data_IF_540536866691
#
_entry.id   IF_540536866691
#
_cell.length_a   1.000
_cell.length_b   1.000
_cell.length_c   1.000
_cell.angle_alpha   90.00
_cell.angle_beta   90.00
_cell.angle_gamma   90.00
#
_symmetry.space_group_name_H-M   'P 1'
#
loop_
_entity.id
_entity.type
_entity.pdbx_description
1 polymer ?
#
# COMPACT_ATOMS: atom_id res chain seq x y z
N UNK A 1 -21.26 16.24 -8.29
CA UNK A 1 -20.52 15.11 -9.48
C UNK A 1 -18.99 15.20 -9.12
N UNK A 2 -18.53 16.64 -9.59
CA UNK A 2 -17.25 17.05 -9.31
C UNK A 2 -17.01 17.20 -8.22
N UNK A 3 -17.43 17.80 -7.49
CA UNK A 3 -16.57 17.63 -5.85
C UNK A 3 -17.17 16.73 -5.62
N UNK A 4 -17.30 15.64 -5.41
CA UNK A 4 -17.27 14.10 -5.35
C UNK A 4 -16.04 13.67 -5.50
N UNK A 5 -15.94 13.83 -7.13
CA UNK A 5 -14.69 13.39 -7.63
C UNK A 5 -13.37 14.16 -7.10
N UNK A 6 -13.40 15.32 -7.06
CA UNK A 6 -12.06 16.47 -6.61
C UNK A 6 -12.16 15.65 -4.74
N UNK A 7 -12.76 15.58 -4.26
CA UNK A 7 -12.93 15.12 -2.86
C UNK A 7 -12.15 13.70 -2.71
N UNK A 8 -12.70 12.80 -3.45
CA UNK A 8 -11.85 11.56 -3.73
C UNK A 8 -10.59 11.39 -4.41
N UNK A 9 -10.39 12.09 -4.67
CA UNK A 9 -9.58 12.54 -5.77
C UNK A 9 -8.03 13.15 -4.63
N UNK A 10 -8.53 14.26 -3.85
CA UNK A 10 -7.31 14.53 -3.14
C UNK A 10 -7.33 13.80 -1.59
N UNK A 11 -8.19 13.30 -1.23
CA UNK A 11 -8.32 12.26 -0.68
C UNK A 11 -7.66 10.96 -0.46
N UNK A 12 -7.48 10.61 -1.61
CA UNK A 12 -6.85 9.07 -1.89
C UNK A 12 -5.29 9.66 -1.71
N UNK A 13 -5.17 10.74 -2.65
CA UNK A 13 -3.67 10.84 -2.55
C UNK A 13 -2.86 11.22 -1.30
N UNK A 14 -3.71 11.78 -0.32
CA UNK A 14 -3.65 12.28 0.93
C UNK A 14 -2.99 10.69 1.99
N UNK A 15 -3.85 9.52 1.70
CA UNK A 15 -3.74 8.53 2.04
C UNK A 15 -2.53 7.67 1.24
N UNK A 16 -2.04 7.29 0.20
CA UNK A 16 -1.24 6.30 -0.55
C UNK A 16 -0.47 7.10 -0.98
N UNK A 17 0.02 8.81 -0.81
CA UNK A 17 1.45 8.85 -1.15
C UNK A 17 2.57 9.19 0.53
N UNK A 18 2.21 8.85 1.57
CA UNK A 18 3.07 7.82 2.73
C UNK A 18 3.69 6.67 2.08
N UNK A 19 5.19 6.45 1.94
CA UNK A 19 5.81 5.29 1.49
C UNK A 19 5.55 4.02 2.70
N UNK A 20 4.31 3.23 2.44
CA UNK A 20 4.23 2.11 3.03
C UNK A 20 4.53 1.10 2.36
N UNK A 21 4.54 -0.39 3.27
CA UNK A 21 5.34 -1.33 2.73
C UNK A 21 5.36 -1.40 1.30
N UNK A 22 3.55 -1.18 0.67
CA UNK A 22 3.56 -1.43 -0.75
C UNK A 22 4.23 -0.75 -1.41
N UNK A 23 3.41 0.72 -1.40
CA UNK A 23 4.46 1.64 -2.04
C UNK A 23 6.58 1.11 -2.14
N UNK A 24 6.82 0.81 -1.41
CA UNK A 24 8.21 0.39 -1.42
C UNK A 24 8.22 -0.83 -2.21
N UNK A 25 7.40 -1.59 -1.90
CA UNK A 25 7.50 -2.93 -3.30
C UNK A 25 7.31 -3.22 -4.30
N UNK A 26 6.49 -2.32 -5.12
CA UNK A 26 6.16 -1.34 -6.24
C UNK A 26 7.33 -1.07 -6.75
N UNK A 27 7.78 0.09 -6.10
CA UNK A 27 8.80 0.64 -6.84
C UNK A 27 10.51 -0.39 -6.85
N UNK A 28 10.31 -0.82 -5.84
CA UNK A 28 11.26 -1.84 -5.97
C UNK A 28 11.61 -2.85 -6.85
N UNK A 29 9.88 -3.73 -7.51
CA UNK A 29 9.85 -4.54 -8.41
C UNK A 29 10.15 -3.24 -9.72
N UNK A 30 9.59 -2.58 -9.91
CA UNK A 30 9.93 -1.27 -10.73
C UNK A 30 11.98 -1.05 -11.25
N UNK A 31 12.33 -0.96 -9.93
CA UNK A 31 13.74 -1.02 -9.87
C UNK A 31 14.48 -1.93 -10.57
N UNK A 32 14.61 -3.21 -10.11
CA UNK A 32 15.04 -4.71 -9.94
C UNK A 32 14.41 -5.24 -11.22
N UNK A 33 13.45 -5.31 -11.86
CA UNK A 33 12.92 -6.22 -13.12
C UNK A 33 13.67 -5.60 -14.56
N UNK A 34 13.98 -6.49 -15.20
CA UNK A 34 14.80 -6.17 -16.77
C UNK A 34 13.75 -5.44 -17.00
N UNK A 35 12.52 -6.27 -17.15
CA UNK A 35 11.51 -5.25 -18.20
C UNK A 35 10.22 -5.38 -17.28
N UNK A 36 9.43 -3.17 -17.77
CA UNK A 36 8.39 -2.98 -17.13
C UNK A 36 7.52 -4.01 -17.01
N UNK A 37 6.85 -5.13 -18.56
CA UNK A 37 5.62 -6.03 -17.85
C UNK A 37 6.15 -6.74 -17.30
N UNK A 38 7.07 -7.58 -16.47
CA UNK A 38 7.39 -8.00 -15.44
C UNK A 38 7.22 -7.60 -14.03
N UNK A 39 7.18 -6.02 -14.12
CA UNK A 39 6.28 -5.62 -12.89
C UNK A 39 4.53 -5.62 -12.90
N UNK A 40 4.21 -5.73 -14.13
CA UNK A 40 2.74 -5.86 -14.24
C UNK A 40 2.13 -6.94 -13.20
N UNK A 41 2.30 -8.10 -12.93
CA UNK A 41 1.26 -8.79 -11.63
C UNK A 41 1.50 -7.95 -10.24
N UNK A 42 2.50 -7.46 -9.80
CA UNK A 42 2.79 -6.77 -8.77
C UNK A 42 1.85 -5.49 -9.09
N UNK A 43 1.53 -4.47 -10.07
CA UNK A 43 0.90 -3.54 -10.02
C UNK A 43 -0.48 -3.65 -9.61
N UNK A 44 -0.92 -4.99 -11.09
CA UNK A 44 -2.69 -5.53 -11.24
C UNK A 44 -3.20 -5.83 -9.72
N UNK A 45 -1.82 -6.60 -8.74
CA UNK A 45 -2.73 -7.45 -7.46
C UNK A 45 -2.76 -6.39 -6.61
N UNK A 46 -1.99 -5.34 -6.50
CA UNK A 46 -1.57 -3.96 -5.51
C UNK A 46 -3.21 -3.10 -5.79
N UNK A 47 -3.23 -2.84 -7.24
CA UNK A 47 -4.21 -2.35 -7.92
C UNK A 47 -5.88 -2.82 -7.60
N UNK A 48 -5.67 -4.28 -7.69
CA UNK A 48 -6.96 -5.35 -7.36
C UNK A 48 -7.24 -5.13 -6.11
N UNK A 49 -6.24 -5.13 -4.62
CA UNK A 49 -6.49 -5.05 -3.74
C UNK A 49 -6.79 -3.76 -2.97
N UNK A 50 -6.60 -3.13 -3.25
CA UNK A 50 -6.78 -1.49 -3.10
C UNK A 50 -8.06 -1.50 -3.31
N UNK A 51 -8.71 -1.53 -4.67
CA UNK A 51 -9.90 -1.40 -5.35
C UNK A 51 -10.88 -2.50 -4.64
N UNK A 52 -10.54 -3.47 -4.28
CA UNK A 52 -11.27 -4.46 -3.04
C UNK A 52 -11.72 -3.96 -1.73
N UNK A 53 -10.61 -2.99 -1.39
CA UNK A 53 -10.47 -2.29 -0.11
C UNK A 53 -11.52 -1.52 -0.18
N UNK A 54 -11.51 -0.52 -1.20
CA UNK A 54 -12.41 0.73 -1.43
C UNK A 54 -13.65 0.15 -1.45
N UNK A 55 -13.92 -0.70 -2.36
CA UNK A 55 -15.69 -1.14 -2.23
C UNK A 55 -16.08 -1.23 -1.24
N UNK A 56 -15.14 -1.94 -0.17
CA UNK A 56 -15.80 -2.78 0.86
C UNK A 56 -15.82 -1.94 1.76
N UNK A 57 -14.99 -0.82 1.55
CA UNK A 57 -15.38 0.66 3.12
C UNK A 57 -16.07 1.39 2.45
N UNK A 58 -16.53 1.56 1.11
CA UNK A 58 -18.01 2.35 0.64
C UNK A 58 -19.13 1.58 0.62
N UNK A 59 -19.07 0.50 0.43
CA UNK A 59 -20.42 -0.30 1.04
C UNK A 59 -21.15 -0.66 2.62
N UNK A 60 -19.80 0.17 3.46
CA UNK A 60 -20.58 0.06 4.86
C UNK A 60 -19.80 -0.76 5.47
N UNK A 61 -19.26 -1.87 5.51
CA UNK A 61 -18.50 -2.86 6.20
C UNK A 61 -17.37 -2.36 7.06
N UNK A 62 -17.11 -1.19 6.38
CA UNK A 62 -16.04 -0.01 7.97
C UNK A 62 -16.81 -0.56 9.16
N UNK A 63 -18.49 -0.06 9.55
CA UNK A 63 -19.27 0.38 10.88
C UNK A 63 -19.01 -0.99 11.65
N UNK A 64 -19.30 -2.47 10.59
CA UNK A 64 -18.97 -3.48 11.35
C UNK A 64 -17.61 -3.64 11.99
N UNK A 65 -16.44 -4.00 11.26
CA UNK A 65 -15.27 -3.45 11.59
C UNK A 65 -15.00 -2.80 12.91
N UNK A 66 -15.28 -1.47 12.57
CA UNK A 66 -15.01 -0.60 13.79
C UNK A 66 -15.56 -0.96 15.07
N UNK A 67 -16.80 -1.25 15.05
CA UNK A 67 -17.79 -2.30 16.15
C UNK A 67 -17.33 -3.26 16.89
N UNK A 68 -16.27 -3.72 16.43
CA UNK A 68 -15.70 -5.30 17.06
C UNK A 68 -14.44 -5.00 17.53
N UNK A 69 -14.23 -4.49 18.71
CA UNK A 69 -12.98 -4.40 19.33
C UNK A 69 -11.62 -5.61 19.21
N UNK A 70 -12.45 -7.08 19.56
CA UNK A 70 -11.61 -8.14 19.08
C UNK A 70 -10.95 -8.34 17.43
N UNK A 71 -11.77 -7.85 16.68
CA UNK A 71 -11.66 -8.08 15.80
C UNK A 71 -10.34 -6.92 15.32
N UNK A 72 -10.75 -5.95 15.61
CA UNK A 72 -9.54 -4.45 15.61
C UNK A 72 -8.37 -5.33 16.13
N UNK A 73 -8.22 -5.89 17.60
CA UNK A 73 -7.21 -6.26 18.30
C UNK A 73 -6.40 -7.45 17.44
N UNK A 74 -7.21 -8.26 16.60
CA UNK A 74 -6.65 -9.21 15.56
C UNK A 74 -5.52 -8.78 14.59
N UNK A 75 -6.41 -7.60 13.72
CA UNK A 75 -5.65 -6.96 12.76
C UNK A 75 -4.98 -5.97 12.98
N UNK A 76 -4.80 -5.80 14.39
CA UNK A 76 -3.48 -4.92 14.72
C UNK A 76 -2.34 -5.86 15.64
N UNK A 77 -2.97 -6.99 15.64
CA UNK A 77 -1.74 -7.84 15.98
C UNK A 77 -0.93 -8.09 14.58
N UNK A 78 -1.66 -9.43 13.97
CA UNK A 78 -1.27 -9.65 12.64
C UNK A 78 -0.51 -8.96 12.05
N UNK A 79 -1.01 -7.76 11.74
CA UNK A 79 -0.42 -6.43 10.86
C UNK A 79 0.96 -6.13 11.64
N UNK A 80 1.02 -5.75 12.62
CA UNK A 80 2.46 -5.20 13.71
C UNK A 80 3.05 -6.68 13.48
N UNK A 81 3.01 -7.58 13.08
CA UNK A 81 3.83 -9.02 13.06
C UNK A 81 4.50 -8.94 11.48
N UNK A 82 3.29 -8.16 10.47
CA UNK A 82 3.59 -7.99 9.22
C UNK A 82 4.58 -7.00 8.68
N UNK A 83 4.44 -5.86 9.58
CA UNK A 83 5.18 -4.63 9.47
C UNK A 83 6.64 -5.18 9.82
N UNK A 84 6.82 -5.52 11.00
CA UNK A 84 7.97 -5.44 11.24
C UNK A 84 8.99 -6.72 10.44
N UNK A 85 8.03 -7.71 10.10
CA UNK A 85 9.06 -8.57 9.01
C UNK A 85 9.27 -7.94 8.02
N UNK A 86 8.44 -7.06 7.13
CA UNK A 86 8.62 -6.17 6.45
C UNK A 86 9.67 -5.39 6.21
N UNK A 87 9.82 -4.54 7.51
CA UNK A 87 10.59 -3.60 7.56
C UNK A 87 12.22 -4.30 7.61
N UNK A 88 11.89 -5.83 8.62
CA UNK A 88 13.32 -6.32 8.49
C UNK A 88 13.55 -6.51 7.03
N UNK A 89 13.09 -7.14 5.98
CA UNK A 89 13.05 -7.64 5.11
C UNK A 89 13.69 -6.49 3.92
N UNK A 90 12.69 -5.50 4.02
CA UNK A 90 13.25 -4.12 3.18
C UNK A 90 14.71 -3.36 3.42
N UNK A 91 15.18 -3.47 5.10
CA UNK A 91 15.98 -3.26 5.58
C UNK A 91 17.11 -3.86 4.84
N UNK A 92 17.20 -5.38 5.09
CA UNK A 92 17.92 -6.30 4.48
C UNK A 92 18.32 -6.47 2.89
N UNK A 93 17.50 -5.47 2.22
CA UNK A 93 17.25 -6.03 0.59
C UNK A 93 18.58 -5.73 -0.03
N UNK A 94 19.30 -5.97 -0.55
CA UNK A 94 20.96 -5.54 -1.33
C UNK A 94 20.13 -5.66 -2.60
N UNK A 95 19.96 -4.59 -3.59
CA UNK A 95 20.25 -4.21 -4.74
C UNK A 95 20.78 -4.89 -5.73
N UNK A 96 20.53 -5.45 -6.84
CA UNK A 96 21.31 -6.43 -7.70
C UNK A 96 22.26 -5.54 -8.58
N UNK A 97 23.72 -5.19 -8.11
CA UNK A 97 24.91 -4.46 -8.65
C UNK A 97 25.25 -5.57 -9.65
N UNK A 98 24.92 -6.71 -10.10
CA UNK A 98 26.11 -7.75 -10.89
C UNK A 98 25.20 -7.90 -12.41
N UNK A 99 24.22 -7.09 -12.57
CA UNK A 99 23.39 -7.41 -13.82
C UNK A 99 22.68 -8.66 -14.14
N UNK A 100 22.81 -9.21 -13.23
CA UNK A 100 22.05 -10.39 -13.07
C UNK A 100 20.55 -9.93 -11.68
N UNK A 101 19.20 -9.09 -13.08
CA UNK A 101 18.43 -9.19 -12.50
C UNK A 101 17.87 -10.09 -11.36
N UNK A 102 17.67 -10.47 -10.74
CA UNK A 102 16.83 -11.63 -9.88
C UNK A 102 15.45 -11.38 -10.24
N UNK A 103 15.06 -12.16 -11.04
CA UNK A 103 13.99 -12.20 -11.68
C UNK A 103 12.45 -12.59 -10.65
N UNK A 104 11.80 -12.16 -9.87
CA UNK A 104 10.49 -12.40 -8.83
C UNK A 104 9.77 -13.05 -9.81
N UNK A 105 9.49 -14.84 -9.85
CA UNK A 105 8.34 -14.74 -10.70
C UNK A 105 7.03 -14.15 -10.30
N UNK A 106 6.51 -14.10 -10.70
CA UNK A 106 4.92 -13.35 -11.35
C UNK A 106 4.35 -14.20 -9.65
N UNK A 107 4.16 -15.21 -9.82
CA UNK A 107 3.37 -15.95 -8.12
C UNK A 107 4.23 -15.33 -7.48
N UNK A 108 5.19 -14.99 -7.10
CA UNK A 108 6.05 -14.38 -6.31
C UNK A 108 5.43 -13.09 -5.71
N UNK A 109 5.43 -12.43 -6.94
CA UNK A 109 5.31 -11.24 -7.01
C UNK A 109 3.59 -11.04 -6.43
N UNK A 110 3.02 -11.78 -7.07
CA UNK A 110 1.30 -11.74 -6.69
C UNK A 110 1.38 -12.10 -4.89
N UNK A 111 1.70 -13.36 -4.49
CA UNK A 111 1.62 -13.79 -3.16
C UNK A 111 2.22 -12.48 -2.25
N UNK A 112 3.28 -12.15 -2.61
CA UNK A 112 3.63 -10.83 -1.79
C UNK A 112 3.02 -9.63 -2.07
N UNK A 113 2.55 -9.05 -2.93
CA UNK A 113 1.40 -7.76 -3.08
C UNK A 113 0.36 -7.97 -2.46
N UNK A 114 -0.49 -9.07 -2.52
CA UNK A 114 -1.88 -9.58 -1.76
C UNK A 114 -0.97 -9.53 -0.13
N UNK A 115 0.14 -9.95 0.33
CA UNK A 115 0.23 -10.41 1.94
C UNK A 115 0.31 -8.59 1.93
N UNK A 116 1.62 -8.01 1.47
CA UNK A 116 1.45 -6.53 1.78
C UNK A 116 -0.04 -5.88 2.25
N UNK A 117 -0.47 -5.80 0.82
CA UNK A 117 -2.19 -5.05 0.78
C UNK A 117 -3.01 -5.68 1.67
N UNK A 118 -3.47 -6.76 1.80
CA UNK A 118 -4.24 -7.14 2.96
C UNK A 118 -3.84 -7.68 4.51
N UNK A 119 -2.44 -7.53 4.55
CA UNK A 119 -2.18 -8.00 6.23
C UNK A 119 -1.73 -6.70 6.81
N UNK A 120 -1.54 -5.58 5.63
CA UNK A 120 -1.44 -4.16 6.30
C UNK A 120 -2.24 -3.53 7.11
N UNK A 121 -2.45 -3.14 8.23
CA UNK A 121 -3.33 -2.50 8.85
C UNK A 121 -3.87 -1.25 9.28
N UNK A 122 -2.62 -0.13 9.20
CA UNK A 122 -2.83 1.08 8.61
C UNK A 122 -3.33 1.07 7.32
N UNK A 123 -3.08 0.53 6.08
CA UNK A 123 -3.79 0.28 4.87
C UNK A 123 -5.33 -0.06 5.03
N UNK A 124 -5.45 -1.22 5.89
CA UNK A 124 -7.17 -1.61 6.15
C UNK A 124 -8.09 -0.32 6.51
N UNK A 125 -7.38 0.11 7.25
CA UNK A 125 -8.13 0.94 8.83
C UNK A 125 -8.21 2.53 8.13
N UNK A 126 -7.44 2.64 7.29
CA UNK A 126 -7.06 3.97 6.73
C UNK A 126 -8.25 4.12 5.99
N UNK A 127 -8.32 2.99 4.82
CA UNK A 127 -9.24 3.02 3.88
C UNK A 127 -10.35 3.17 3.88
N UNK A 128 -10.95 1.98 5.14
CA UNK A 128 -12.32 1.33 5.82
C UNK A 128 -12.56 2.78 6.50
N UNK A 129 -11.45 3.87 7.78
CA UNK A 129 -11.55 4.98 8.23
C UNK A 129 -12.03 6.10 7.56
N UNK A 130 -11.18 6.29 6.37
CA UNK A 130 -11.22 7.55 6.02
C UNK A 130 -12.31 7.60 4.91
N UNK A 131 -12.12 6.69 3.91
CA UNK A 131 -12.26 6.45 2.96
C UNK A 131 -13.98 6.25 2.79
N UNK A 132 -13.98 4.82 3.88
CA UNK A 132 -15.36 4.72 3.99
C UNK A 132 -16.28 5.76 4.93
N UNK A 133 -15.57 6.67 5.57
CA UNK A 133 -16.49 7.49 6.21
C UNK A 133 -16.72 8.88 5.36
N UNK A 134 -16.01 9.02 4.56
CA UNK A 134 -16.06 10.38 3.82
C UNK A 134 -17.25 9.63 2.42
N UNK A 135 -17.21 8.52 2.11
CA UNK A 135 -18.03 8.32 1.19
C UNK A 135 -19.14 7.99 1.84
N UNK A 136 -20.12 8.10 2.81
CA UNK A 136 -21.17 8.18 3.68
C UNK A 136 -21.75 9.85 3.44
N UNK A 137 -20.53 10.65 3.38
CA UNK A 137 -21.28 11.98 3.25
C UNK A 137 -22.13 12.08 1.37
N UNK A 138 -22.13 10.97 0.92
CA UNK A 138 -22.39 11.02 -0.63
C UNK A 138 -23.63 9.74 -1.22
N UNK A 139 -24.19 10.12 -1.89
CA UNK A 139 -25.20 8.54 -2.57
C UNK A 139 -25.38 8.84 -4.14
N UNK A 140 -25.85 7.54 -4.56
CA UNK A 140 -26.46 7.42 -5.83
C UNK A 140 -25.07 7.77 -6.53
N UNK A 141 -25.11 8.09 -7.94
CA UNK A 141 -24.12 8.93 -8.72
C UNK A 141 -23.28 9.72 -8.12
N UNK A 142 -23.17 10.24 -6.76
CA UNK A 142 -22.06 11.04 -6.26
C UNK A 142 -21.18 10.00 -5.45
N UNK A 143 -21.76 9.07 -4.87
CA UNK A 143 -21.08 8.08 -4.44
C UNK A 143 -20.18 7.17 -5.07
N UNK A 144 -20.69 6.93 -6.24
CA UNK A 144 -19.97 6.35 -7.40
C UNK A 144 -18.99 6.98 -8.22
N UNK A 145 -19.20 8.47 -8.33
CA UNK A 145 -18.02 9.50 -8.91
C UNK A 145 -16.63 9.32 -7.67
N UNK A 146 -17.38 9.62 -6.72
CA UNK A 146 -16.43 9.20 -5.64
C UNK A 146 -15.41 8.59 -5.23
N UNK A 147 -15.84 7.16 -5.70
CA UNK A 147 -15.11 5.39 -5.28
C UNK A 147 -14.34 5.52 -6.78
N UNK A 148 -14.85 5.71 -7.94
CA UNK A 148 -14.00 5.52 -8.90
C UNK A 148 -12.74 6.57 -9.12
N UNK A 149 -12.73 7.45 -8.47
CA UNK A 149 -11.80 8.51 -8.42
C UNK A 149 -10.68 8.01 -7.40
N UNK A 150 -11.00 7.48 -6.26
CA UNK A 150 -10.40 6.93 -4.86
C UNK A 150 -9.18 5.63 -5.93
N UNK A 151 -10.18 4.79 -6.23
CA UNK A 151 -9.46 3.60 -7.43
C UNK A 151 -8.66 4.04 -8.52
N UNK A 152 -9.03 4.99 -9.14
CA UNK A 152 -8.40 5.67 -10.09
C UNK A 152 -6.87 6.23 -9.36
N UNK A 153 -6.79 6.77 -8.70
CA UNK A 153 -5.70 7.37 -7.99
C UNK A 153 -4.75 5.93 -7.32
N UNK A 154 -5.21 4.81 -6.65
CA UNK A 154 -4.43 3.92 -6.46
C UNK A 154 -3.95 3.49 -7.54
N UNK A 155 -4.43 3.17 -8.91
CA UNK A 155 -4.04 2.14 -10.10
C UNK A 155 -3.11 3.38 -10.68
N UNK A 156 -3.35 4.57 -10.65
CA UNK A 156 -2.15 5.57 -11.60
C UNK A 156 -0.77 6.10 -10.42
N UNK A 157 -1.13 6.07 -9.35
CA UNK A 157 -0.06 5.92 -8.11
C UNK A 157 1.00 4.39 -8.23
N UNK A 158 0.39 3.42 -8.30
CA UNK A 158 1.39 1.98 -8.63
C UNK A 158 1.80 2.02 -10.04
N UNK A 159 1.14 2.76 -11.52
CA UNK A 159 1.90 2.78 -12.25
C UNK A 159 2.73 3.84 -12.37
N UNK A 160 2.80 5.30 -11.22
CA UNK A 160 3.98 5.65 -11.18
C UNK A 160 4.80 5.56 -10.73
N UNK A 161 4.73 4.75 -9.36
CA UNK A 161 5.90 4.01 -8.54
C UNK A 161 6.51 3.04 -9.56
N UNK A 162 6.02 2.29 -10.40
CA UNK A 162 6.83 1.41 -10.77
C UNK A 162 8.08 2.07 -12.04
N UNK A 163 7.16 3.57 -12.25
CA UNK A 163 7.84 4.06 -13.50
C UNK A 163 9.16 4.57 -12.85
N UNK A 164 8.85 5.31 -11.70
CA UNK A 164 9.74 6.17 -11.04
C UNK A 164 11.03 4.90 -10.55
N UNK A 165 10.40 3.39 -10.13
CA UNK A 165 11.49 2.75 -9.49
C UNK A 165 12.25 2.09 -10.75
N UNK A 166 11.79 2.23 -11.98
CA UNK A 166 12.54 1.71 -13.24
C UNK A 166 13.73 3.01 -13.85
N UNK A 167 13.24 4.16 -13.35
CA UNK A 167 13.86 5.03 -13.82
C UNK A 167 14.86 5.35 -12.96
N UNK A 168 15.08 5.14 -11.32
CA UNK A 168 15.75 4.80 -10.45
C UNK A 168 17.37 4.20 -10.84
N UNK A 169 16.55 2.67 -10.43
CA UNK A 169 16.89 1.38 -10.94
C UNK A 169 18.26 1.63 -12.14
N UNK A 170 17.59 2.09 -13.13
CA UNK A 170 18.65 2.19 -14.51
C UNK A 170 19.70 3.65 -14.52
N UNK A 171 19.90 4.70 -13.34
CA UNK A 171 20.61 5.33 -12.81
C UNK A 171 21.53 5.08 -12.08
N UNK A 172 20.96 4.17 -10.78
CA UNK A 172 21.66 3.66 -9.75
C UNK A 172 22.52 2.46 -10.00
N UNK A 173 23.67 2.47 -10.80
CA UNK A 173 24.24 1.07 -11.47
C UNK A 173 25.17 0.92 -10.04
N UNK A 174 25.31 1.80 -8.59
CA UNK A 174 25.85 0.88 -7.51
C UNK A 174 25.25 0.28 -6.62
N UNK A 175 23.95 0.20 -6.78
CA UNK A 175 22.74 0.00 -5.48
C UNK A 175 22.86 0.80 -4.41
N UNK A 176 23.41 2.15 -4.58
CA UNK A 176 23.40 2.87 -3.42
C UNK A 176 22.17 3.94 -3.20
N UNK A 177 21.54 4.11 -4.08
CA UNK A 177 20.65 4.93 -3.91
C UNK A 177 19.08 4.10 -3.34
N UNK A 178 18.99 3.20 -3.89
CA UNK A 178 18.09 2.03 -3.93
C UNK A 178 18.23 1.67 -2.48
N UNK A 179 19.50 1.30 -2.07
CA UNK A 179 19.94 1.10 -0.63
C UNK A 179 19.41 1.82 0.26
N UNK A 180 19.47 3.33 -0.21
CA UNK A 180 19.02 4.19 1.09
C UNK A 180 17.60 4.19 0.81
N UNK A 181 16.71 4.15 -0.17
CA UNK A 181 15.26 4.38 0.04
C UNK A 181 15.12 3.12 0.38
N UNK A 182 15.78 2.00 0.44
CA UNK A 182 15.20 0.84 1.34
C UNK A 182 15.10 1.08 2.75
N UNK A 183 16.31 1.69 3.39
CA UNK A 183 17.15 1.56 4.53
C UNK A 183 15.46 2.80 5.43
N UNK A 184 15.26 3.96 4.57
CA UNK A 184 14.38 5.33 4.96
C UNK A 184 12.85 4.57 4.78
N UNK A 185 12.49 3.80 3.82
CA UNK A 185 11.35 3.17 3.94
C UNK A 185 11.08 1.96 5.58
N UNK A 186 12.14 1.67 5.25
CA UNK A 186 12.17 0.28 6.50
C UNK A 186 12.06 1.20 7.65
N UNK A 187 12.78 2.49 8.35
CA UNK A 187 12.49 3.13 9.33
C UNK A 187 10.92 3.99 8.94
N UNK A 188 10.45 4.21 8.02
CA UNK A 188 8.89 4.46 7.89
C UNK A 188 8.04 3.91 8.56
N UNK A 189 8.31 2.31 7.93
CA UNK A 189 7.46 0.87 8.51
C UNK A 189 7.65 1.30 10.31
N UNK A 190 8.78 0.93 10.67
CA UNK A 190 8.90 0.84 11.88
C UNK A 190 7.73 1.87 12.77
N UNK A 191 8.32 3.11 11.98
CA UNK A 191 7.26 3.83 12.85
C UNK A 191 5.67 4.13 12.75
N UNK A 192 5.15 3.56 11.68
CA UNK A 192 3.97 3.40 11.28
C UNK A 192 3.46 2.03 12.14
N UNK A 193 4.80 0.70 12.32
CA UNK A 193 4.44 -0.20 13.50
C UNK A 193 4.40 0.09 15.11
N UNK A 194 4.74 1.06 15.18
CA UNK A 194 4.96 2.02 16.79
C UNK A 194 3.84 2.45 16.50
N UNK A 195 3.20 3.16 15.68
CA UNK A 195 1.94 3.97 15.86
C UNK A 195 0.65 2.86 16.15
N UNK A 196 0.81 1.73 15.68
CA UNK A 196 -0.32 0.67 15.57
C UNK A 196 -0.46 -0.14 16.95
N UNK A 197 1.16 -0.26 17.34
CA UNK A 197 1.29 -0.89 19.07
C UNK A 197 0.91 0.05 20.16
N UNK A 198 0.34 1.26 19.67
CA UNK A 198 0.18 2.53 20.37
C UNK A 198 -2.02 2.36 20.33
N UNK A 199 -1.53 2.35 18.98
CA UNK A 199 -3.42 1.75 19.09
C UNK A 199 -3.68 0.53 19.71
N UNK A 200 -2.68 -0.21 19.51
CA UNK A 200 -3.46 -1.68 20.05
C UNK A 200 -3.59 -1.69 21.81
N UNK A 201 -2.58 -0.95 22.49
CA UNK A 201 -2.37 -0.71 23.58
C UNK A 201 -3.57 -0.28 24.35
N UNK A 202 -4.10 0.93 23.67
CA UNK A 202 -4.82 1.90 23.82
C UNK A 202 -6.46 1.06 23.59
N UNK A 203 -6.24 -0.17 22.75
CA UNK A 203 -7.52 -0.85 22.74
C UNK A 203 -7.83 -1.92 23.62
N UNK A 204 -6.81 -2.37 24.55
CA UNK A 204 -6.30 -3.40 25.33
C UNK A 204 -6.71 -2.98 26.42
N UNK A 205 -6.45 -1.32 27.17
CA UNK A 205 -6.21 -0.83 28.58
C UNK A 205 -7.08 0.45 28.44
#
# INVERSE_FOLDING_TARGET
MVTAIIHGFILAIGLILPLGAQNVFIFNQGANQPKYKYVLPAIITAGLSDSLLIIIAVVGVSIIIMSLPVLQAIIYIVGLIFLMYMAWTIWHDKPSTDGEAQIISPMKQVSFALSVSLLNPHAILDTIGVIGSSAALYSGSNKIAFTIACISVSWLWFFLLAILGKMIGSIDKTGKLLTIINKISSIIIIIVALMILQKLIQLLF
#
